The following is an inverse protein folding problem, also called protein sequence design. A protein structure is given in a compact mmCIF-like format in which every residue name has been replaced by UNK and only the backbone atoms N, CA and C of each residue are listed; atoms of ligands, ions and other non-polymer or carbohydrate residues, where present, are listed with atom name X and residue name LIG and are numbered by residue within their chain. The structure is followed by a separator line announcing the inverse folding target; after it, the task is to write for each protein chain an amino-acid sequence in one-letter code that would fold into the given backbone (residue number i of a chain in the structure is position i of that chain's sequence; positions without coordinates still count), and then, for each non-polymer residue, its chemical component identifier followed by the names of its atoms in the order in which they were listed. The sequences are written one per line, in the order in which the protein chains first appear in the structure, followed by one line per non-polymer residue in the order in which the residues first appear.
data_IF_937129300913
#
_entry.id   IF_937129300913
#
_cell.length_a   1.000
_cell.length_b   1.000
_cell.length_c   1.000
_cell.angle_alpha   90.00
_cell.angle_beta   90.00
_cell.angle_gamma   90.00
#
_symmetry.space_group_name_H-M   'P 1'
#
loop_
_entity.id
_entity.type
_entity.pdbx_description
1 polymer ?
#
# COMPACT_ATOMS: atom_id res chain seq x y z
N UNK A 1 35.30 31.73 49.08
CA UNK A 1 36.06 31.82 50.35
C UNK A 1 35.97 30.86 50.98
N UNK A 2 37.32 30.36 51.49
CA UNK A 2 36.96 29.57 52.94
C UNK A 2 36.37 28.33 53.25
N UNK A 3 37.12 27.37 53.21
CA UNK A 3 37.92 26.84 54.64
C UNK A 3 37.07 27.04 56.06
N UNK A 4 36.39 26.07 56.72
CA UNK A 4 37.38 25.16 57.75
C UNK A 4 36.99 24.23 57.67
N UNK A 5 37.21 23.25 58.98
CA UNK A 5 38.13 22.66 59.62
C UNK A 5 37.95 20.71 59.66
N UNK A 6 39.50 20.31 60.05
CA UNK A 6 39.99 19.94 61.09
C UNK A 6 39.14 19.87 62.27
N UNK A 7 39.33 18.23 63.57
CA UNK A 7 40.45 17.66 63.42
C UNK A 7 39.55 16.03 63.92
N UNK A 8 40.95 15.17 63.78
CA UNK A 8 41.16 14.18 64.76
C UNK A 8 40.35 12.64 64.56
N UNK A 9 40.80 11.35 64.16
CA UNK A 9 42.34 11.31 64.21
C UNK A 9 42.27 9.68 64.93
N UNK A 10 41.78 8.87 63.71
CA UNK A 10 42.68 7.17 63.72
C UNK A 10 42.63 6.55 65.17
N UNK A 11 42.24 5.04 65.32
CA UNK A 11 43.22 4.18 65.93
C UNK A 11 42.86 2.99 64.89
N UNK A 12 44.04 2.07 64.86
CA UNK A 12 44.18 1.32 63.96
C UNK A 12 43.69 0.02 64.93
N UNK A 13 42.95 -0.82 64.38
CA UNK A 13 43.25 -2.13 64.86
C UNK A 13 42.94 -3.52 63.77
N UNK A 14 43.39 -4.61 63.45
CA UNK A 14 43.83 -5.44 62.39
C UNK A 14 42.89 -6.47 63.12
N UNK A 15 42.30 -7.20 61.80
CA UNK A 15 42.03 -8.50 62.16
C UNK A 15 41.64 -9.38 60.77
N UNK A 16 42.32 -10.53 60.31
CA UNK A 16 42.24 -11.26 59.71
C UNK A 16 40.32 -11.33 59.02
N UNK A 17 40.67 -11.65 57.86
CA UNK A 17 39.01 -12.56 57.13
C UNK A 17 39.50 -13.84 56.82
N UNK A 18 38.37 -14.57 57.09
CA UNK A 18 38.67 -15.67 56.63
C UNK A 18 37.91 -16.15 55.82
N UNK A 19 38.67 -17.21 55.05
CA UNK A 19 37.94 -17.60 53.48
C UNK A 19 36.73 -18.57 53.89
N UNK A 20 35.48 -18.08 53.29
CA UNK A 20 34.77 -18.78 53.48
C UNK A 20 34.18 -19.34 52.04
N UNK A 21 34.43 -20.16 51.56
CA UNK A 21 33.55 -20.85 50.21
C UNK A 21 32.43 -21.47 50.60
N UNK A 22 31.49 -20.93 49.74
CA UNK A 22 30.18 -21.00 49.53
C UNK A 22 30.10 -21.52 48.20
N UNK A 23 29.67 -22.76 48.73
CA UNK A 23 28.91 -23.60 47.69
C UNK A 23 27.73 -22.86 46.81
N UNK A 24 27.34 -22.32 46.05
CA UNK A 24 25.97 -21.74 45.58
C UNK A 24 25.34 -22.89 44.85
N UNK A 25 24.34 -23.68 45.13
CA UNK A 25 23.58 -24.33 44.48
C UNK A 25 22.61 -24.10 43.16
N UNK A 26 22.97 -23.98 42.09
CA UNK A 26 22.31 -24.04 40.73
C UNK A 26 20.50 -24.19 41.03
N UNK A 27 19.92 -22.96 40.58
CA UNK A 27 18.07 -23.34 41.18
C UNK A 27 18.27 -24.45 40.05
N UNK A 28 16.61 -25.23 40.24
CA UNK A 28 16.53 -26.36 39.30
C UNK A 28 15.65 -26.02 38.27
N UNK A 29 16.19 -26.20 37.30
CA UNK A 29 15.19 -25.60 35.80
C UNK A 29 13.55 -26.14 35.75
N UNK A 30 13.18 -25.17 35.91
CA UNK A 30 11.55 -25.45 35.56
C UNK A 30 11.27 -26.02 34.35
N UNK A 31 9.94 -27.15 34.74
CA UNK A 31 9.76 -27.94 33.81
C UNK A 31 9.21 -27.59 32.96
N UNK A 32 8.81 -27.20 31.94
CA UNK A 32 7.87 -26.17 31.41
C UNK A 32 7.14 -27.21 30.61
N UNK A 33 5.76 -27.38 30.56
CA UNK A 33 5.03 -28.10 30.31
C UNK A 33 5.04 -28.30 28.40
N UNK A 34 5.03 -29.52 28.41
CA UNK A 34 4.89 -29.43 26.60
C UNK A 34 4.13 -28.80 26.54
N UNK A 35 3.53 -27.60 24.80
CA UNK A 35 3.21 -26.70 24.36
C UNK A 35 1.82 -27.39 24.14
N UNK A 36 0.62 -27.56 24.00
CA UNK A 36 -0.72 -27.68 23.86
C UNK A 36 -0.02 -27.86 22.00
N UNK A 37 -0.91 -28.72 21.26
CA UNK A 37 -0.54 -28.69 19.95
C UNK A 37 -1.43 -27.57 19.76
N UNK A 38 -0.75 -27.17 18.53
CA UNK A 38 -0.91 -25.78 17.20
C UNK A 38 -2.19 -26.32 16.34
N UNK A 39 -3.50 -25.65 16.86
CA UNK A 39 -4.70 -26.73 15.34
C UNK A 39 -3.75 -26.36 14.10
N UNK A 40 -3.88 -27.52 13.51
CA UNK A 40 -3.25 -27.47 12.29
C UNK A 40 -4.00 -26.51 11.48
N UNK A 41 -2.80 -25.32 11.01
CA UNK A 41 -3.08 -24.18 9.83
C UNK A 41 -4.39 -24.63 8.82
N UNK A 42 -5.18 -24.21 8.73
CA UNK A 42 -6.04 -23.96 8.04
C UNK A 42 -5.68 -24.09 6.57
N UNK A 43 -6.30 -25.63 5.71
CA UNK A 43 -5.49 -25.60 3.99
C UNK A 43 -5.92 -24.78 3.72
N UNK A 44 -5.40 -24.27 2.29
CA UNK A 44 -5.18 -22.95 1.68
C UNK A 44 -6.70 -22.81 1.35
N UNK A 45 -7.34 -21.64 1.47
CA UNK A 45 -9.13 -21.72 1.43
C UNK A 45 -8.70 -21.66 -0.42
N UNK A 46 -9.54 -21.94 -0.75
CA UNK A 46 -9.65 -22.28 -2.46
C UNK A 46 -10.09 -20.87 -3.01
N UNK A 47 -8.92 -20.48 -3.70
CA UNK A 47 -9.06 -18.81 -3.89
C UNK A 47 -10.39 -18.56 -4.42
N UNK A 48 -11.41 -17.54 -3.68
CA UNK A 48 -12.35 -17.03 -3.52
C UNK A 48 -12.64 -16.31 -4.63
N UNK A 49 -13.72 -16.61 -5.55
CA UNK A 49 -14.08 -15.88 -7.20
C UNK A 49 -13.84 -14.34 -6.51
N UNK A 50 -12.63 -13.46 -7.42
CA UNK A 50 -12.26 -11.89 -7.32
C UNK A 50 -13.24 -11.32 -7.12
N UNK A 51 -14.58 -11.29 -8.09
CA UNK A 51 -15.72 -10.35 -7.88
C UNK A 51 -16.76 -11.30 -7.74
N UNK A 52 -17.60 -10.73 -7.10
CA UNK A 52 -19.08 -11.13 -6.87
C UNK A 52 -20.05 -10.11 -7.32
N UNK A 53 -21.40 -10.20 -8.35
CA UNK A 53 -22.55 -9.47 -8.82
C UNK A 53 -23.06 -8.64 -7.28
N UNK A 54 -23.02 -7.44 -7.19
CA UNK A 54 -23.77 -6.64 -6.23
C UNK A 54 -24.30 -5.82 -6.80
N UNK A 55 -25.26 -5.19 -5.75
CA UNK A 55 -26.37 -4.24 -6.33
C UNK A 55 -25.98 -2.27 -6.08
N UNK A 56 -26.65 -1.50 -6.53
CA UNK A 56 -26.58 -0.39 -6.42
C UNK A 56 -26.53 0.24 -5.23
N UNK A 57 -27.78 -0.39 -4.18
CA UNK A 57 -28.16 0.11 -2.76
C UNK A 57 -27.05 -0.38 -2.01
N UNK A 58 -26.24 -1.41 -2.32
CA UNK A 58 -25.13 -1.80 -1.67
C UNK A 58 -23.58 -0.55 -1.29
N UNK A 59 -24.50 0.40 -2.44
CA UNK A 59 -22.70 1.05 -2.50
C UNK A 59 -23.01 2.58 -1.24
N UNK A 60 -22.64 2.49 -0.42
CA UNK A 60 -22.61 3.86 1.20
C UNK A 60 -22.85 5.54 0.06
N UNK A 61 -23.73 6.10 0.44
CA UNK A 61 -24.15 7.14 -0.28
C UNK A 61 -24.47 7.58 -1.25
N UNK A 62 -24.98 6.12 -2.50
CA UNK A 62 -25.22 6.63 -3.44
C UNK A 62 -26.47 7.44 -4.48
N UNK A 63 -27.72 6.92 -3.36
CA UNK A 63 -28.69 7.69 -3.80
C UNK A 63 -28.54 9.27 -3.55
N UNK A 64 -27.67 9.42 -2.83
CA UNK A 64 -27.56 10.80 -2.55
C UNK A 64 -25.69 11.72 -3.09
N UNK A 65 -25.01 11.53 -3.46
CA UNK A 65 -23.74 11.93 -3.63
C UNK A 65 -24.20 12.53 -5.33
N UNK A 66 -23.37 13.41 -5.32
CA UNK A 66 -22.74 14.31 -6.54
C UNK A 66 -22.52 13.77 -7.47
N UNK A 67 -22.63 13.34 -8.67
CA UNK A 67 -22.32 12.46 -9.90
C UNK A 67 -21.74 13.07 -11.00
N UNK A 68 -21.99 14.40 -10.82
CA UNK A 68 -21.37 15.59 -11.49
C UNK A 68 -19.52 15.42 -11.58
N UNK A 69 -18.88 15.01 -10.63
CA UNK A 69 -17.19 15.03 -11.10
C UNK A 69 -17.20 13.69 -11.33
N UNK A 70 -17.73 12.48 -10.97
CA UNK A 70 -17.72 11.12 -11.76
C UNK A 70 -18.41 11.18 -13.37
N UNK A 71 -19.28 11.72 -13.94
CA UNK A 71 -19.85 12.07 -15.01
C UNK A 71 -18.82 12.62 -16.31
N UNK A 72 -18.09 13.88 -15.70
CA UNK A 72 -17.04 15.12 -16.30
C UNK A 72 -15.40 13.44 -16.69
N UNK A 73 -15.23 12.83 -15.49
CA UNK A 73 -14.19 11.90 -15.53
C UNK A 73 -14.17 10.59 -16.82
N UNK A 74 -15.90 10.37 -16.83
CA UNK A 74 -16.15 9.52 -17.22
C UNK A 74 -16.16 10.14 -19.29
N UNK A 75 -16.65 11.27 -19.11
CA UNK A 75 -16.60 11.79 -20.41
C UNK A 75 -15.51 12.02 -20.87
N UNK A 76 -14.14 12.34 -20.37
CA UNK A 76 -12.88 12.83 -20.70
C UNK A 76 -12.18 11.34 -21.16
N UNK A 77 -12.78 10.16 -19.88
CA UNK A 77 -12.10 8.38 -20.54
C UNK A 77 -12.98 7.98 -21.98
N UNK A 78 -14.13 8.51 -22.10
CA UNK A 78 -14.85 8.05 -23.46
C UNK A 78 -13.99 8.82 -24.56
N UNK A 79 -13.30 9.37 -24.68
CA UNK A 79 -12.15 10.38 -25.36
C UNK A 79 -11.27 9.50 -25.85
N UNK A 80 -11.08 8.54 -25.23
CA UNK A 80 -10.00 7.24 -25.43
C UNK A 80 -11.16 5.80 -25.54
N UNK A 81 -11.67 5.72 -24.77
CA UNK A 81 -12.55 4.31 -24.54
C UNK A 81 -13.63 3.95 -25.50
N UNK A 82 -14.34 4.69 -26.55
CA UNK A 82 -14.92 4.88 -27.89
C UNK A 82 -14.49 4.30 -28.83
N UNK A 83 -13.12 3.91 -28.49
CA UNK A 83 -12.71 3.14 -29.23
C UNK A 83 -12.27 1.63 -29.31
N UNK A 84 -12.73 1.37 -28.19
CA UNK A 84 -12.77 -0.27 -27.95
C UNK A 84 -13.97 -0.62 -27.65
N UNK A 85 -14.13 -2.10 -28.40
CA UNK A 85 -15.32 -2.56 -28.65
C UNK A 85 -16.47 -2.52 -27.42
N UNK A 86 -16.39 -3.09 -26.44
CA UNK A 86 -16.82 -2.95 -25.29
C UNK A 86 -17.54 -1.68 -24.35
N UNK A 87 -16.73 -0.83 -24.95
CA UNK A 87 -16.87 0.96 -24.26
C UNK A 87 -17.58 1.56 -25.44
N UNK A 88 -18.04 1.35 -26.32
CA UNK A 88 -18.62 2.01 -28.00
C UNK A 88 -19.69 2.17 -27.35
N UNK A 89 -20.73 1.43 -27.14
CA UNK A 89 -21.89 1.29 -26.95
C UNK A 89 -22.54 2.43 -25.33
N UNK A 90 -21.90 2.23 -24.70
CA UNK A 90 -21.70 3.45 -23.48
C UNK A 90 -21.20 4.50 -23.45
N UNK A 91 -20.13 4.72 -24.13
CA UNK A 91 -19.67 5.88 -24.72
C UNK A 91 -20.38 6.77 -25.49
N UNK A 92 -21.27 6.08 -26.79
CA UNK A 92 -21.86 6.50 -27.40
C UNK A 92 -23.00 7.29 -26.95
N UNK A 93 -24.03 6.26 -25.91
CA UNK A 93 -24.87 6.48 -25.30
C UNK A 93 -24.89 8.11 -24.43
N UNK A 94 -23.76 7.85 -23.69
CA UNK A 94 -23.59 8.69 -22.80
C UNK A 94 -22.96 10.28 -23.58
N UNK A 95 -22.53 10.28 -24.88
CA UNK A 95 -22.43 11.62 -25.76
C UNK A 95 -23.92 11.96 -26.04
N UNK A 96 -24.89 11.00 -26.07
CA UNK A 96 -26.17 11.42 -26.91
C UNK A 96 -26.96 12.11 -25.47
N UNK A 97 -26.46 12.16 -24.18
CA UNK A 97 -27.51 12.27 -22.84
C UNK A 97 -27.62 13.88 -22.72
N UNK A 98 -28.74 14.33 -23.21
CA UNK A 98 -29.23 15.37 -23.00
C UNK A 98 -29.41 16.21 -21.82
N UNK A 99 -29.63 15.42 -20.83
CA UNK A 99 -29.96 16.08 -19.09
C UNK A 99 -28.85 15.29 -18.51
N UNK A 100 -28.25 16.17 -18.04
CA UNK A 100 -27.04 15.49 -16.95
C UNK A 100 -27.37 15.70 -15.56
N UNK A 101 -28.68 16.12 -15.31
CA UNK A 101 -28.57 16.29 -13.70
C UNK A 101 -28.50 14.79 -12.62
N UNK A 102 -28.34 14.76 -11.49
CA UNK A 102 -27.80 13.88 -10.85
C UNK A 102 -29.32 12.61 -10.54
N UNK A 103 -29.95 12.90 -10.81
CA UNK A 103 -31.06 11.86 -11.45
C UNK A 103 -30.93 10.96 -12.71
N UNK A 104 -30.31 11.76 -13.58
CA UNK A 104 -30.45 11.66 -15.17
C UNK A 104 -29.13 10.73 -15.13
N UNK A 105 -27.97 10.85 -14.35
CA UNK A 105 -26.71 10.71 -14.79
C UNK A 105 -27.18 9.09 -13.46
N UNK A 106 -27.33 8.97 -12.65
CA UNK A 106 -28.25 7.94 -11.53
C UNK A 106 -28.29 6.83 -12.70
N UNK A 107 -29.67 7.09 -13.33
CA UNK A 107 -30.51 6.36 -14.19
C UNK A 107 -29.73 6.10 -15.72
N UNK A 108 -28.94 7.01 -15.66
CA UNK A 108 -27.19 6.57 -16.99
C UNK A 108 -26.60 4.96 -16.15
N UNK A 109 -26.04 5.29 -14.99
CA UNK A 109 -25.21 4.53 -14.62
C UNK A 109 -25.79 2.95 -14.66
N UNK A 110 -27.16 3.22 -13.78
CA UNK A 110 -28.04 1.83 -13.35
C UNK A 110 -28.23 1.13 -14.21
N UNK A 111 -28.52 1.76 -15.76
CA UNK A 111 -28.77 1.07 -16.78
C UNK A 111 -27.50 0.68 -17.58
N UNK A 112 -26.71 1.33 -17.09
CA UNK A 112 -25.17 0.95 -18.31
C UNK A 112 -24.12 -0.07 -18.06
N UNK A 113 -24.65 -0.02 -16.54
CA UNK A 113 -23.54 -1.13 -15.49
C UNK A 113 -23.85 -1.94 -14.86
N UNK A 114 -22.95 -2.60 -14.41
CA UNK A 114 -23.54 -4.10 -13.46
C UNK A 114 -22.56 -3.55 -12.08
N UNK A 115 -22.75 -3.27 -10.87
CA UNK A 115 -21.86 -3.17 -9.82
C UNK A 115 -21.03 -4.44 -9.01
N UNK A 116 -19.82 -4.79 -9.44
CA UNK A 116 -19.18 -5.79 -9.06
C UNK A 116 -18.27 -5.46 -7.60
N UNK A 117 -18.70 -6.41 -6.18
CA UNK A 117 -17.92 -6.70 -5.38
C UNK A 117 -16.51 -7.37 -5.75
N UNK A 118 -15.49 -6.45 -5.32
CA UNK A 118 -14.03 -6.96 -5.28
C UNK A 118 -13.64 -7.47 -4.29
N UNK A 119 -13.16 -8.88 -4.30
CA UNK A 119 -12.32 -9.79 -3.16
C UNK A 119 -10.58 -9.76 -3.45
N UNK A 120 -10.21 -9.33 -2.20
CA UNK A 120 -8.80 -10.27 -2.32
C UNK A 120 -8.33 -11.88 -2.47
N UNK A 121 -7.29 -11.91 -2.67
CA UNK A 121 -7.06 -13.84 -2.87
C UNK A 121 -7.27 -14.16 -1.21
N UNK A 122 -7.10 -13.87 -0.36
CA UNK A 122 -7.57 -14.07 0.80
C UNK A 122 -9.17 -14.00 0.96
N UNK A 123 -10.35 -14.01 0.19
CA UNK A 123 -11.55 -14.09 0.14
C UNK A 123 -11.96 -12.60 1.51
N UNK A 124 -10.95 -11.21 1.96
CA UNK A 124 -11.24 -10.90 2.82
C UNK A 124 -11.46 -9.48 1.47
N UNK A 125 -12.47 -8.30 2.49
CA UNK A 125 -12.90 -7.32 1.24
C UNK A 125 -13.13 -5.85 1.81
N UNK A 126 -11.73 -6.05 2.51
CA UNK A 126 -11.20 -4.86 2.88
C UNK A 126 -10.06 -4.55 1.91
N UNK A 127 -9.65 -3.02 1.40
CA UNK A 127 -8.18 -2.68 0.60
C UNK A 127 -7.71 -1.78 1.41
N UNK A 128 -6.24 -1.26 0.87
CA UNK A 128 -5.64 0.05 1.02
C UNK A 128 -6.07 1.14 0.19
N UNK A 129 -6.27 1.66 0.24
CA UNK A 129 -6.56 3.08 -0.36
C UNK A 129 -5.37 4.20 -0.60
N UNK A 130 -4.57 4.32 -1.56
CA UNK A 130 -3.42 5.28 -1.19
C UNK A 130 -3.61 6.73 -2.22
N UNK A 131 -3.25 7.49 -2.08
CA UNK A 131 -2.98 8.59 -2.86
C UNK A 131 -1.77 9.31 -3.75
N UNK A 132 -1.93 9.22 -4.88
CA UNK A 132 -0.87 10.01 -5.97
C UNK A 132 -1.03 11.71 -6.53
N UNK A 133 -0.18 12.32 -6.52
CA UNK A 133 -0.30 13.56 -7.17
C UNK A 133 0.59 14.14 -8.31
N UNK A 134 0.06 15.10 -9.18
CA UNK A 134 1.57 15.34 -9.90
C UNK A 134 2.24 16.56 -9.36
N UNK A 135 3.59 16.18 -9.14
CA UNK A 135 4.46 17.64 -8.34
C UNK A 135 4.75 18.73 -9.47
N UNK A 136 4.16 20.03 -8.55
CA UNK A 136 4.70 20.89 -9.04
C UNK A 136 6.12 21.34 -9.01
N UNK A 137 6.95 21.19 -10.08
CA UNK A 137 8.62 21.89 -10.22
C UNK A 137 8.59 22.94 -10.49
N UNK A 138 9.79 23.69 -10.62
CA UNK A 138 10.02 25.05 -10.98
C UNK A 138 12.07 24.46 -11.93
N UNK A 139 11.23 24.80 -13.09
CA UNK A 139 12.48 24.50 -13.60
C UNK A 139 13.26 25.97 -14.96
N UNK A 140 14.13 25.21 -15.74
CA UNK A 140 14.59 26.19 -16.66
C UNK A 140 14.69 25.55 -18.07
N UNK A 141 14.75 26.23 -18.75
CA UNK A 141 15.09 25.15 -20.11
C UNK A 141 16.44 24.98 -20.60
N UNK A 142 17.37 26.44 -20.33
CA UNK A 142 18.68 26.82 -20.11
C UNK A 142 19.12 26.45 -18.43
N UNK A 143 20.33 25.52 -18.90
CA UNK A 143 21.26 25.46 -17.51
C UNK A 143 21.78 26.65 -17.30
N UNK A 144 21.50 26.98 -15.49
CA UNK A 144 22.10 27.57 -14.75
C UNK A 144 22.74 27.26 -13.56
N UNK A 145 23.63 28.10 -12.61
CA UNK A 145 23.93 27.77 -11.51
C UNK A 145 23.06 27.62 -10.33
N UNK A 146 21.62 27.89 -10.26
CA UNK A 146 20.34 27.47 -9.93
C UNK A 146 19.45 26.07 -10.33
N UNK A 147 19.62 25.76 -12.00
CA UNK A 147 18.54 24.90 -12.79
C UNK A 147 19.99 23.99 -12.84
N UNK A 148 20.60 23.08 -12.24
CA UNK A 148 21.58 22.40 -12.81
C UNK A 148 21.41 21.06 -12.79
N UNK A 149 19.95 20.45 -12.79
CA UNK A 149 20.18 19.16 -12.85
C UNK A 149 19.15 18.86 -14.09
N UNK A 150 18.98 18.05 -15.54
CA UNK A 150 18.19 18.25 -16.43
C UNK A 150 17.22 17.02 -15.90
N UNK A 151 16.24 17.32 -17.04
CA UNK A 151 15.21 15.96 -17.43
C UNK A 151 15.56 15.78 -18.33
N UNK A 152 15.98 14.21 -17.94
CA UNK A 152 16.10 13.89 -19.50
C UNK A 152 14.73 12.73 -20.42
N UNK A 153 15.12 12.98 -21.44
CA UNK A 153 14.15 12.37 -22.30
C UNK A 153 14.54 10.73 -22.44
N UNK A 154 13.68 9.71 -22.78
CA UNK A 154 14.34 8.54 -23.30
C UNK A 154 15.40 8.86 -24.52
N UNK A 155 16.43 7.80 -23.78
CA UNK A 155 17.97 8.23 -24.92
C UNK A 155 17.45 7.35 -26.05
N UNK A 156 17.98 7.63 -26.79
CA UNK A 156 18.00 7.10 -28.82
C UNK A 156 18.26 5.54 -28.58
N UNK A 157 19.66 5.10 -27.49
CA UNK A 157 20.30 3.92 -27.62
C UNK A 157 19.20 2.92 -26.27
N UNK A 158 18.32 3.52 -25.94
CA UNK A 158 18.10 2.68 -24.62
C UNK A 158 16.93 1.48 -25.44
N UNK A 159 17.54 0.17 -25.69
CA UNK A 159 17.38 -1.27 -25.59
C UNK A 159 16.46 -1.93 -24.63
N UNK A 160 15.22 -1.73 -25.42
CA UNK A 160 14.25 -3.06 -24.47
C UNK A 160 14.57 -4.51 -25.17
N UNK A 161 15.20 -5.12 -24.59
CA UNK A 161 15.20 -6.76 -25.24
C UNK A 161 14.13 -7.60 -24.50
N UNK A 162 13.64 -8.05 -25.38
CA UNK A 162 12.95 -9.84 -24.60
C UNK A 162 13.48 -10.64 -25.18
N UNK A 163 14.07 -11.32 -24.07
CA UNK A 163 14.86 -12.42 -23.58
C UNK A 163 14.27 -13.97 -23.16
N UNK A 164 13.21 -13.71 -23.35
CA UNK A 164 11.88 -14.68 -23.04
C UNK A 164 12.24 -15.87 -23.78
N UNK A 165 12.37 -15.96 -25.07
CA UNK A 165 12.32 -17.15 -26.00
C UNK A 165 13.99 -17.85 -25.56
N UNK A 166 15.11 -17.08 -25.31
CA UNK A 166 16.46 -17.95 -24.75
C UNK A 166 16.45 -17.85 -23.21
N UNK A 167 15.61 -17.38 -22.03
CA UNK A 167 15.66 -17.75 -21.18
C UNK A 167 14.21 -17.61 -20.58
N UNK A 168 13.53 -18.48 -20.60
CA UNK A 168 12.28 -18.54 -19.76
C UNK A 168 12.00 -17.96 -18.87
N UNK A 169 12.95 -17.56 -17.75
CA UNK A 169 13.23 -17.18 -16.29
C UNK A 169 13.00 -15.62 -16.79
N UNK A 170 13.29 -14.39 -17.70
CA UNK A 170 13.18 -13.49 -17.68
C UNK A 170 11.71 -13.05 -18.31
N UNK A 171 11.22 -13.68 -18.70
CA UNK A 171 9.35 -13.75 -18.99
C UNK A 171 8.58 -12.57 -17.78
N UNK A 172 8.53 -11.27 -18.69
CA UNK A 172 7.85 -10.24 -17.55
C UNK A 172 8.77 -9.79 -16.75
N UNK A 173 10.28 -9.82 -16.90
CA UNK A 173 11.17 -8.45 -16.50
C UNK A 173 11.79 -8.11 -17.27
N UNK A 174 11.92 -6.35 -17.03
CA UNK A 174 12.24 -5.87 -18.12
C UNK A 174 13.42 -5.70 -17.60
N UNK A 175 14.27 -6.31 -17.87
CA UNK A 175 16.28 -5.79 -18.18
C UNK A 175 16.16 -4.55 -18.89
N UNK A 176 17.11 -3.60 -18.41
CA UNK A 176 17.74 -2.14 -18.58
C UNK A 176 18.77 -1.83 -18.08
#
# INVERSE_FOLDING_TARGET
MSCTDFFTGIRLAAVLLPLLAACAVPPKPAVVPPAAPVPPVAAPVAPAAPFAVSKWEMLPDWQTVDLQPSWRAFQQSCLALKNKPDWQAVCSRAGALAQTDNTSLRAFFEAAFTPYQVFNPDGSSQGLITGYYEPKLTGSRVKTARFSYPLYAEPDDLLTIDLTELYPQFKGLRLR
#
